data_IF_618699378993
#
_entry.id   IF_618699378993
#
_cell.length_a   1.000
_cell.length_b   1.000
_cell.length_c   1.000
_cell.angle_alpha   90.00
_cell.angle_beta   90.00
_cell.angle_gamma   90.00
#
_symmetry.space_group_name_H-M   'P 1'
#
loop_
_entity.id
_entity.type
_entity.pdbx_description
1 polymer ?
#
# COMPACT_ATOMS: atom_id res chain seq x y z
N UNK A 1 -16.54 -1.18 26.51
CA UNK A 1 -15.14 -0.67 25.77
C UNK A 1 -14.93 -1.60 24.78
N UNK A 2 -15.10 -1.56 23.58
CA UNK A 2 -14.45 -2.60 22.89
C UNK A 2 -13.16 -2.38 23.02
N UNK A 3 -12.19 -2.99 23.24
CA UNK A 3 -10.65 -3.28 23.25
C UNK A 3 -10.84 -4.09 22.19
N UNK A 4 -10.22 -3.18 20.60
CA UNK A 4 -9.75 -3.57 19.24
C UNK A 4 -8.44 -4.17 20.00
N UNK A 5 -8.60 -5.59 19.94
CA UNK A 5 -6.98 -6.19 19.72
C UNK A 5 -6.89 -5.81 18.25
N UNK A 6 -5.64 -4.93 18.00
CA UNK A 6 -4.82 -4.69 17.05
C UNK A 6 -3.42 -5.69 17.22
N UNK A 7 -3.90 -7.17 17.26
CA UNK A 7 -3.10 -8.06 16.73
C UNK A 7 -2.22 -7.68 15.80
N UNK A 8 -0.90 -7.47 15.82
CA UNK A 8 -0.16 -6.99 15.27
C UNK A 8 0.18 -7.40 13.56
N UNK A 9 -0.77 -6.31 12.87
CA UNK A 9 -0.98 -6.82 11.67
C UNK A 9 0.37 -7.00 10.72
N UNK A 10 1.54 -5.78 11.22
CA UNK A 10 2.71 -6.11 10.80
C UNK A 10 3.55 -8.07 10.68
N UNK A 11 3.30 -8.04 11.75
CA UNK A 11 3.86 -9.94 11.87
C UNK A 11 3.09 -10.73 10.95
N UNK A 12 1.99 -10.02 10.45
CA UNK A 12 0.98 -11.26 9.75
C UNK A 12 1.41 -10.93 8.30
N UNK A 13 1.64 -9.99 7.75
CA UNK A 13 2.02 -9.84 6.55
C UNK A 13 3.63 -10.18 6.37
N UNK A 14 4.37 -10.43 7.41
CA UNK A 14 5.61 -10.79 6.76
C UNK A 14 5.96 -11.96 7.14
N UNK A 15 5.07 -13.21 7.51
CA UNK A 15 5.26 -14.49 7.63
C UNK A 15 4.21 -15.31 6.37
N UNK A 16 3.78 -14.21 5.37
CA UNK A 16 3.40 -15.45 4.15
C UNK A 16 4.21 -15.08 3.21
N UNK A 17 3.86 -16.38 2.24
CA UNK A 17 4.66 -16.68 1.06
C UNK A 17 4.83 -15.30 0.14
N UNK A 18 6.07 -15.63 -0.60
CA UNK A 18 6.18 -14.69 -1.69
C UNK A 18 5.50 -13.80 -2.59
N UNK A 19 4.60 -15.36 -2.98
CA UNK A 19 3.27 -15.30 -4.29
C UNK A 19 2.39 -14.19 -3.22
N UNK A 20 2.12 -14.49 -1.94
CA UNK A 20 1.05 -13.97 -1.04
C UNK A 20 1.24 -12.67 -0.77
N UNK A 21 2.84 -12.38 -0.13
CA UNK A 21 2.91 -11.29 0.12
C UNK A 21 3.26 -10.29 -2.09
N UNK A 22 3.59 -10.66 -2.87
CA UNK A 22 3.27 -10.06 -4.12
C UNK A 22 1.63 -9.61 -4.20
N UNK A 23 0.67 -10.38 -4.01
CA UNK A 23 -0.55 -10.15 -4.59
C UNK A 23 -1.04 -8.99 -3.71
N UNK A 24 -0.61 -9.44 -1.79
CA UNK A 24 -1.04 -8.11 -1.30
C UNK A 24 -0.67 -6.98 -1.68
N UNK A 25 0.62 -6.49 -2.16
CA UNK A 25 1.30 -5.29 -2.01
C UNK A 25 1.26 -5.07 -3.64
N UNK A 26 0.76 -5.95 -4.62
CA UNK A 26 0.40 -5.84 -6.14
C UNK A 26 1.71 -4.85 -6.64
N UNK A 27 2.69 -5.70 -6.05
CA UNK A 27 4.13 -5.94 -6.79
C UNK A 27 4.51 -6.16 -7.94
N UNK A 28 3.56 -6.79 -8.78
CA UNK A 28 3.36 -7.08 -10.32
C UNK A 28 3.25 -6.19 -10.87
N UNK A 29 1.70 -5.76 -10.63
CA UNK A 29 0.91 -4.72 -11.08
C UNK A 29 1.85 -2.93 -11.30
N UNK A 30 2.66 -3.40 -9.84
CA UNK A 30 3.15 -1.46 -9.51
C UNK A 30 4.44 -1.85 -10.51
N UNK A 31 5.13 -3.19 -10.51
CA UNK A 31 6.13 -3.29 -11.68
C UNK A 31 5.94 -2.89 -12.78
N UNK A 32 5.12 -3.51 -13.44
CA UNK A 32 4.12 -3.06 -14.87
C UNK A 32 4.23 -1.53 -14.90
N UNK A 33 3.61 -1.07 -13.79
CA UNK A 33 3.31 0.59 -14.07
C UNK A 33 4.42 1.29 -14.11
N UNK A 34 5.50 1.39 -13.35
CA UNK A 34 7.19 1.54 -13.57
C UNK A 34 7.58 1.22 -14.69
N UNK A 35 7.07 0.35 -15.71
CA UNK A 35 8.02 -0.22 -16.85
C UNK A 35 6.63 0.87 -17.87
N UNK A 36 5.85 1.38 -17.34
CA UNK A 36 4.70 1.64 -18.67
C UNK A 36 5.02 3.26 -18.64
N UNK A 37 5.64 3.66 -17.90
CA UNK A 37 6.03 5.03 -17.71
C UNK A 37 7.57 5.27 -17.72
N UNK A 38 8.06 4.01 -18.03
CA UNK A 38 9.74 4.59 -18.15
C UNK A 38 10.06 5.26 -17.36
N UNK A 39 9.46 4.70 -16.04
CA UNK A 39 10.46 5.77 -14.90
C UNK A 39 11.93 4.79 -14.25
N UNK A 40 12.70 6.04 -14.08
CA UNK A 40 13.97 5.64 -13.46
C UNK A 40 14.30 5.69 -12.33
N UNK A 41 13.77 6.61 -11.68
CA UNK A 41 13.78 6.65 -10.04
C UNK A 41 12.48 6.56 -9.64
N UNK A 42 12.13 5.56 -8.60
CA UNK A 42 11.06 5.22 -8.03
C UNK A 42 11.12 5.99 -6.50
N UNK A 43 9.73 6.72 -5.78
CA UNK A 43 10.23 6.97 -4.37
C UNK A 43 9.10 6.28 -3.90
N UNK A 44 9.72 5.15 -2.70
CA UNK A 44 8.36 4.56 -1.58
C UNK A 44 8.47 5.22 -0.86
N UNK A 45 6.82 5.64 -0.85
CA UNK A 45 6.65 6.06 0.46
C UNK A 45 5.22 5.20 1.28
N UNK A 46 5.85 4.73 2.95
CA UNK A 46 5.76 3.81 3.21
C UNK A 46 4.89 4.32 4.61
N UNK A 47 3.72 3.50 5.14
CA UNK A 47 3.22 3.97 6.43
C UNK A 47 4.25 3.14 7.55
N UNK A 48 4.04 3.81 8.37
CA UNK A 48 4.81 3.31 9.52
C UNK A 48 4.72 1.90 9.92
N UNK A 49 3.68 1.49 9.63
CA UNK A 49 2.92 -0.28 9.79
C UNK A 49 3.91 -1.18 8.91
N UNK A 50 4.08 -0.43 7.87
CA UNK A 50 4.86 -1.16 6.60
C UNK A 50 6.13 -0.72 7.05
N UNK A 51 6.71 -0.63 7.58
CA UNK A 51 8.19 -0.14 7.59
C UNK A 51 9.04 -1.72 7.89
N UNK A 52 8.68 -2.03 8.63
CA UNK A 52 9.36 -3.61 8.71
C UNK A 52 9.23 -4.25 7.88
N UNK A 53 8.42 -3.99 6.87
CA UNK A 53 8.42 -5.08 5.09
C UNK A 53 8.83 -4.45 4.82
N UNK A 54 9.40 -3.29 4.55
CA UNK A 54 9.85 -2.18 3.83
C UNK A 54 11.34 -2.78 3.00
N UNK A 55 12.24 -3.87 3.70
CA UNK A 55 13.14 -4.52 2.95
C UNK A 55 12.91 -5.70 1.74
N UNK A 56 11.68 -6.23 2.70
CA UNK A 56 11.09 -7.58 1.26
C UNK A 56 10.09 -6.67 0.47
N UNK A 57 10.15 -5.79 0.69
CA UNK A 57 8.88 -4.75 -0.65
C UNK A 57 10.14 -4.56 -1.44
N UNK A 58 11.04 -3.66 -1.17
CA UNK A 58 12.08 -3.51 -1.97
C UNK A 58 12.65 -4.50 -2.87
N UNK A 59 12.92 -5.58 -2.15
CA UNK A 59 13.60 -6.99 -3.08
C UNK A 59 12.33 -7.49 -3.74
N UNK A 60 11.44 -7.86 -3.22
CA UNK A 60 10.17 -7.93 -4.05
C UNK A 60 9.80 -7.14 -5.82
N UNK A 61 9.95 -6.01 -5.15
CA UNK A 61 9.84 -5.04 -6.29
C UNK A 61 11.00 -5.07 -7.16
N UNK A 62 12.08 -5.14 -7.07
CA UNK A 62 13.31 -4.92 -7.75
C UNK A 62 13.22 -6.34 -8.36
N UNK A 63 13.01 -7.42 -8.11
CA UNK A 63 12.64 -8.79 -8.90
C UNK A 63 12.16 -8.28 -10.03
N UNK A 64 10.86 -7.60 -10.01
CA UNK A 64 9.92 -6.92 -11.20
C UNK A 64 10.58 -6.07 -11.86
N UNK A 65 11.26 -5.21 -11.86
CA UNK A 65 11.44 -3.73 -12.20
C UNK A 65 13.32 -4.11 -12.95
N UNK A 66 14.17 -4.66 -12.37
CA UNK A 66 15.60 -5.01 -12.48
C UNK A 66 16.46 -4.15 -12.05
N UNK A 67 17.56 -3.91 -12.37
CA UNK A 67 18.27 -3.35 -11.67
C UNK A 67 18.46 -1.90 -12.31
N UNK A 68 18.48 -1.36 -13.50
CA UNK A 68 18.08 -0.15 -14.16
C UNK A 68 17.36 0.58 -13.64
N UNK A 69 16.58 -0.14 -12.51
CA UNK A 69 15.53 1.38 -11.81
C UNK A 69 16.01 1.55 -10.57
N UNK A 70 16.31 3.02 -10.74
CA UNK A 70 16.77 3.10 -8.69
C UNK A 70 15.72 3.44 -7.60
N UNK A 71 15.20 2.49 -7.11
CA UNK A 71 14.02 2.70 -6.15
C UNK A 71 14.24 2.96 -4.96
N UNK A 72 13.72 3.80 -4.02
CA UNK A 72 14.31 4.69 -2.74
C UNK A 72 12.58 4.29 -1.75
N UNK A 73 13.26 4.70 -0.44
CA UNK A 73 12.06 4.70 0.34
C UNK A 73 12.40 5.84 0.93
N UNK A 74 11.19 6.50 1.14
CA UNK A 74 11.22 8.01 1.82
C UNK A 74 11.30 8.13 3.38
N UNK A 75 12.06 8.73 3.96
CA UNK A 75 11.94 8.93 5.82
C UNK A 75 11.39 9.25 6.40
N UNK A 76 10.02 10.53 5.54
CA UNK A 76 8.81 11.00 6.11
C UNK A 76 7.86 10.48 5.99
N UNK A 77 7.47 10.07 7.19
CA UNK A 77 5.63 9.56 6.94
C UNK A 77 5.20 9.50 8.01
N UNK A 78 5.29 9.98 9.31
CA UNK A 78 5.12 9.90 10.74
C UNK A 78 4.15 10.38 11.06
N UNK A 79 3.47 11.40 10.42
CA UNK A 79 2.35 12.45 10.43
C UNK A 79 1.15 12.67 9.58
N UNK A 80 1.49 12.21 8.24
CA UNK A 80 0.53 12.42 6.83
C UNK A 80 0.36 11.08 6.13
N UNK A 81 0.55 10.19 7.17
CA UNK A 81 0.49 8.69 5.82
C UNK A 81 -0.45 8.40 5.23
N UNK A 82 -1.40 9.43 4.87
CA UNK A 82 -2.92 9.54 4.28
C UNK A 82 -2.54 10.36 3.01
N UNK A 83 -1.55 11.00 3.24
CA UNK A 83 -1.51 12.18 1.68
C UNK A 83 0.01 11.83 1.31
N UNK A 84 0.13 11.50 -0.16
CA UNK A 84 1.31 11.79 -1.32
C UNK A 84 1.69 12.55 -1.00
N UNK A 85 3.24 12.31 -0.66
CA UNK A 85 4.58 13.54 -0.29
C UNK A 85 5.19 13.41 -1.75
N UNK A 86 4.74 14.22 -2.24
CA UNK A 86 5.29 14.66 -3.77
C UNK A 86 6.67 15.89 -3.61
N UNK A 87 6.45 16.75 -2.75
CA UNK A 87 7.80 17.52 -2.18
C UNK A 87 8.88 16.59 -1.64
N UNK A 88 8.83 15.80 -1.20
CA UNK A 88 9.79 15.12 -0.64
C UNK A 88 10.40 14.13 -2.05
N UNK A 89 9.64 13.58 -2.26
CA UNK A 89 9.70 12.10 -3.75
C UNK A 89 10.45 13.38 -4.33
N UNK A 90 10.48 14.52 -4.58
CA UNK A 90 10.32 15.39 -5.74
C UNK A 90 12.13 15.48 -5.51
N UNK A 91 12.68 15.90 -4.34
CA UNK A 91 13.61 16.41 -3.69
C UNK A 91 14.66 15.53 -3.69
N UNK A 92 14.27 14.02 -3.97
CA UNK A 92 14.76 12.69 -4.00
C UNK A 92 15.16 12.24 -5.62
N UNK A 93 14.32 13.53 -6.61
CA UNK A 93 14.42 13.36 -7.96
C UNK A 93 13.59 12.10 -8.52
N UNK A 94 12.68 11.94 -7.80
CA UNK A 94 11.66 10.59 -8.31
C UNK A 94 10.88 11.32 -9.64
N UNK A 95 10.76 10.18 -10.39
CA UNK A 95 9.89 10.11 -11.49
C UNK A 95 8.47 9.47 -11.39
N UNK A 96 8.07 8.99 -10.54
CA UNK A 96 7.61 7.97 -10.16
C UNK A 96 7.26 7.96 -8.37
N UNK A 97 6.02 8.57 -7.83
CA UNK A 97 6.14 8.38 -6.47
C UNK A 97 5.03 7.13 -6.35
N UNK A 98 5.31 5.85 -5.67
CA UNK A 98 4.60 4.86 -4.97
C UNK A 98 3.88 5.19 -3.55
N UNK A 99 2.60 5.80 -3.30
CA UNK A 99 1.93 5.46 -1.90
C UNK A 99 1.35 4.31 -1.74
N UNK A 100 2.17 3.85 -0.77
CA UNK A 100 1.29 2.34 -0.12
C UNK A 100 0.60 2.70 1.02
N UNK A 101 -0.12 2.03 1.53
CA UNK A 101 -1.11 2.33 2.58
C UNK A 101 -2.24 2.57 2.38
N UNK A 102 -3.31 3.11 3.28
CA UNK A 102 -4.30 4.32 3.34
C UNK A 102 -4.09 5.40 2.53
N UNK A 103 -4.64 5.98 1.49
CA UNK A 103 -4.63 7.23 1.03
C UNK A 103 -5.89 8.26 1.01
N UNK A 104 -5.66 9.09 1.11
CA UNK A 104 -6.83 10.08 1.32
C UNK A 104 -7.37 10.15 0.05
N UNK A 105 -6.90 9.94 -1.20
CA UNK A 105 -6.82 10.01 -2.48
C UNK A 105 -7.43 11.34 -2.91
N UNK A 106 -6.62 12.38 -2.34
CA UNK A 106 -7.03 13.95 -2.68
C UNK A 106 -6.20 14.00 -3.98
N UNK A 107 -6.49 14.50 -5.12
CA UNK A 107 -6.24 15.02 -6.35
C UNK A 107 -4.64 15.50 -6.13
N UNK A 108 -3.48 14.55 -7.04
CA UNK A 108 -2.11 14.89 -6.61
C UNK A 108 -2.46 15.91 -7.54
N UNK A 109 -0.78 16.88 -7.10
CA UNK A 109 -0.84 18.58 -8.07
C UNK A 109 -0.21 18.53 -8.83
N UNK A 110 -0.75 17.25 -9.41
CA UNK A 110 -0.40 17.12 -11.05
C UNK A 110 1.39 17.28 -11.37
N UNK A 111 2.22 17.93 -10.45
CA UNK A 111 3.61 18.15 -9.90
C UNK A 111 4.72 16.58 -10.78
N UNK A 112 3.85 15.29 -10.61
CA UNK A 112 4.50 14.28 -10.57
C UNK A 112 3.19 13.42 -10.85
N UNK A 113 3.93 12.03 -11.23
CA UNK A 113 2.74 10.67 -11.54
C UNK A 113 2.72 10.18 -9.83
N UNK A 114 1.70 9.85 -9.18
CA UNK A 114 1.47 8.84 -8.23
C UNK A 114 0.97 7.87 -8.49
N UNK A 115 1.55 6.90 -7.91
CA UNK A 115 0.52 5.14 -7.82
C UNK A 115 -0.07 4.65 -6.37
N UNK A 116 -1.05 4.69 -6.00
CA UNK A 116 -1.52 4.34 -4.91
C UNK A 116 -1.81 3.14 -4.58
N UNK A 117 -0.82 2.34 -3.53
CA UNK A 117 -1.18 0.71 -3.43
C UNK A 117 -1.88 1.07 -2.38
N UNK A 118 -3.08 0.25 -2.27
CA UNK A 118 -4.20 0.11 -1.09
C UNK A 118 -3.91 -1.39 -0.38
N UNK A 119 -4.50 -1.07 0.68
CA UNK A 119 -3.76 -2.63 1.51
C UNK A 119 -4.85 -3.12 0.83
N UNK A 120 -4.73 -4.12 0.56
CA UNK A 120 -5.87 -5.62 0.43
C UNK A 120 -5.96 -6.30 1.33
N UNK A 121 -7.23 -6.53 2.12
CA UNK A 121 -7.73 -7.04 3.34
C UNK A 121 -8.20 -8.64 2.54
N UNK A 122 -8.17 -10.15 3.12
CA UNK A 122 -9.22 -10.74 2.21
C UNK A 122 -10.20 -10.52 3.05
N UNK A 123 -11.34 -10.71 2.95
CA UNK A 123 -13.14 -10.44 3.05
C UNK A 123 -13.81 -11.71 3.33
N UNK A 124 -14.07 -12.20 4.16
CA UNK A 124 -15.30 -13.31 4.42
C UNK A 124 -16.20 -12.58 3.80
N UNK A 125 -16.23 -12.78 2.66
CA UNK A 125 -18.29 -12.11 1.79
C UNK A 125 -19.29 -13.34 2.36
N UNK A 126 -19.22 -14.53 2.58
CA UNK A 126 -20.08 -15.17 2.90
C UNK A 126 -20.61 -14.50 4.31
N UNK A 127 -19.62 -14.62 5.43
CA UNK A 127 -19.64 -13.68 6.50
C UNK A 127 -19.95 -12.41 6.63
N UNK A 128 -19.89 -12.19 5.91
CA UNK A 128 -19.88 -10.48 5.70
C UNK A 128 -21.71 -9.95 5.80
N UNK A 129 -21.77 -10.70 4.24
CA UNK A 129 -23.14 -11.01 3.89
C UNK A 129 -24.33 -11.65 4.92
N UNK A 130 -24.04 -12.46 5.78
CA UNK A 130 -25.05 -13.23 6.63
C UNK A 130 -25.46 -12.12 7.55
N UNK A 131 -24.03 -11.44 8.35
CA UNK A 131 -24.00 -10.42 9.34
C UNK A 131 -24.97 -9.09 9.07
N UNK A 132 -24.77 -8.99 7.80
CA UNK A 132 -25.54 -7.71 7.01
C UNK A 132 -27.37 -7.80 7.10
N UNK A 133 -27.27 -9.08 6.64
CA UNK A 133 -28.56 -9.75 6.32
C UNK A 133 -29.02 -10.07 7.79
N UNK A 134 -28.89 -10.55 8.95
CA UNK A 134 -28.88 -10.65 10.35
C UNK A 134 -29.49 -8.95 10.93
N UNK A 135 -28.54 -7.91 10.65
CA UNK A 135 -29.18 -6.76 10.85
C UNK A 135 -29.93 -5.95 10.66
N UNK A 136 -30.25 -6.40 9.16
CA UNK A 136 -31.89 -5.61 8.67
C UNK A 136 -33.16 -6.17 8.75
N UNK A 137 -32.90 -7.58 9.07
CA UNK A 137 -33.79 -8.49 9.85
C UNK A 137 -34.25 -7.93 11.32
N UNK A 138 -33.47 -7.85 12.13
CA UNK A 138 -33.40 -6.94 13.36
C UNK A 138 -34.04 -5.71 12.73
N UNK A 139 -33.85 -4.60 12.58
CA UNK A 139 -34.12 -3.79 12.16
C UNK A 139 -35.46 -3.18 11.32
N UNK A 140 -36.10 -4.34 10.69
CA UNK A 140 -37.51 -4.40 9.84
C UNK A 140 -38.57 -5.07 11.41
N UNK A 141 -38.16 -5.83 12.12
CA UNK A 141 -38.47 -6.29 13.56
C UNK A 141 -39.01 -5.45 14.35
N UNK A 142 -38.84 -4.23 14.18
CA UNK A 142 -38.34 -3.27 15.42
C UNK A 142 -39.67 -1.87 14.78
#
# INVERSE_FOLDING_TARGET
EVHIHRRSRTAAQLCVSDADFDDLHATAATGATIRGLNATRVALQLPDELLPAATRLYRRLRAHVGDDVLLYILGDTTFAACCADEVAAQHAHADLLLHYGPACLTAPTARMPVRHVLPRNPLDVPRCIGALAALRDCALAA
#
